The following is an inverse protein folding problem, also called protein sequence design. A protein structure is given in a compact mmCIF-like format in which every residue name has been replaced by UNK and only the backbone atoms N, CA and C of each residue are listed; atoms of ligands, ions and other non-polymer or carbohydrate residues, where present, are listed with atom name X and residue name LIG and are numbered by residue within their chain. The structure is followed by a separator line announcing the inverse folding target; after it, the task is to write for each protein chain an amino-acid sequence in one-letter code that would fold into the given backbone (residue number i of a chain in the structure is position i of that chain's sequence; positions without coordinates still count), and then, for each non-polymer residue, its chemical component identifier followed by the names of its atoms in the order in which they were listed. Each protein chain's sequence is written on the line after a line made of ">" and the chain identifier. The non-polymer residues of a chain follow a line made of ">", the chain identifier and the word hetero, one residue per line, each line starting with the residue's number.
data_IF_060017274665
#
_entry.id   IF_060017274665
#
_cell.length_a   1.000
_cell.length_b   1.000
_cell.length_c   1.000
_cell.angle_alpha   90.00
_cell.angle_beta   90.00
_cell.angle_gamma   90.00
#
_symmetry.space_group_name_H-M   'P 1'
#
loop_
_entity.id
_entity.type
_entity.pdbx_description
1 polymer ?
#
# COMPACT_ATOMS: atom_id res chain seq x y z
N UNK A 1 -6.65 -24.38 -13.33
CA UNK A 1 -6.83 -23.24 -13.20
C UNK A 1 -5.87 -22.28 -12.46
N UNK A 2 -5.21 -21.15 -13.17
CA UNK A 2 -4.32 -20.63 -12.46
C UNK A 2 -5.07 -19.30 -11.68
N UNK A 3 -5.58 -19.34 -9.96
CA UNK A 3 -6.30 -18.66 -9.40
C UNK A 3 -5.24 -17.63 -9.23
N UNK A 4 -5.49 -16.15 -9.42
CA UNK A 4 -4.43 -14.84 -8.90
C UNK A 4 -3.63 -14.58 -10.03
N UNK A 5 -3.48 -15.03 -11.38
CA UNK A 5 -2.35 -14.17 -12.00
C UNK A 5 -2.58 -12.93 -12.11
N UNK A 6 -2.29 -11.92 -11.79
CA UNK A 6 -2.38 -10.67 -12.52
C UNK A 6 -2.04 -10.31 -14.07
N UNK A 7 -3.49 -9.29 -13.88
CA UNK A 7 -3.72 -9.25 -15.42
C UNK A 7 -2.85 -8.27 -16.12
N UNK A 8 -2.11 -9.01 -17.30
CA UNK A 8 -1.09 -8.18 -17.49
C UNK A 8 -1.60 -6.80 -18.73
N UNK A 9 -0.34 -5.97 -18.89
CA UNK A 9 -1.22 -4.77 -19.50
C UNK A 9 -1.13 -5.56 -21.14
N UNK A 10 -0.80 -6.55 -21.76
CA UNK A 10 -1.49 -7.17 -23.08
C UNK A 10 -2.78 -7.52 -22.62
N UNK A 11 -3.05 -8.13 -22.10
CA UNK A 11 -4.43 -8.54 -22.07
C UNK A 11 -5.42 -7.14 -21.75
N UNK A 12 -5.28 -6.62 -20.90
CA UNK A 12 -6.00 -5.39 -20.42
C UNK A 12 -5.91 -4.61 -21.96
N UNK A 13 -5.35 -4.75 -22.85
CA UNK A 13 -5.43 -3.75 -24.66
C UNK A 13 -6.70 -4.53 -25.30
N UNK A 14 -6.00 -5.81 -25.34
CA UNK A 14 -7.26 -7.16 -25.70
C UNK A 14 -8.49 -6.57 -25.50
N UNK A 15 -8.80 -6.54 -24.16
CA UNK A 15 -10.04 -6.51 -23.38
C UNK A 15 -10.41 -5.29 -24.01
N UNK A 16 -9.62 -3.88 -24.06
CA UNK A 16 -10.29 -2.75 -24.50
C UNK A 16 -10.52 -2.57 -26.08
N UNK A 17 -9.60 -3.23 -26.95
CA UNK A 17 -10.30 -3.70 -28.21
C UNK A 17 -11.11 -4.26 -28.46
N UNK A 18 -11.11 -5.06 -28.01
CA UNK A 18 -12.44 -6.16 -28.30
C UNK A 18 -13.53 -5.02 -27.16
N UNK A 19 -13.57 -4.29 -26.61
CA UNK A 19 -15.33 -3.21 -26.37
C UNK A 19 -15.38 -2.25 -27.30
N UNK A 20 -14.31 -1.69 -28.06
CA UNK A 20 -13.97 -0.86 -28.89
C UNK A 20 -15.05 -1.55 -30.18
N UNK A 21 -14.91 -2.74 -30.47
CA UNK A 21 -14.87 -3.11 -31.26
C UNK A 21 -16.79 -3.89 -31.15
N UNK A 22 -17.02 -3.34 -30.42
CA UNK A 22 -19.02 -3.80 -29.94
C UNK A 22 -19.39 -5.03 -29.52
N UNK A 23 -18.45 -5.77 -29.06
CA UNK A 23 -18.47 -6.90 -27.88
C UNK A 23 -18.93 -7.27 -26.82
N UNK A 24 -20.06 -8.00 -26.26
CA UNK A 24 -20.20 -7.71 -24.66
C UNK A 24 -19.42 -7.97 -24.33
N UNK A 25 -19.50 -8.00 -22.84
CA UNK A 25 -18.72 -8.65 -21.51
C UNK A 25 -18.33 -10.28 -21.48
N UNK A 26 -19.37 -10.96 -21.91
CA UNK A 26 -19.32 -12.13 -22.04
C UNK A 26 -18.73 -12.55 -23.08
N UNK A 27 -19.01 -12.28 -24.51
CA UNK A 27 -18.09 -12.49 -25.22
C UNK A 27 -16.53 -12.21 -25.27
N UNK A 28 -16.24 -11.36 -24.76
CA UNK A 28 -14.52 -10.65 -24.09
C UNK A 28 -14.36 -11.89 -23.41
N UNK A 29 -15.01 -12.15 -22.46
CA UNK A 29 -14.80 -13.30 -21.32
C UNK A 29 -14.12 -14.42 -21.99
N UNK A 30 -14.91 -14.95 -22.62
CA UNK A 30 -14.70 -16.10 -23.83
C UNK A 30 -13.50 -15.56 -24.54
N UNK A 31 -13.16 -14.73 -24.90
CA UNK A 31 -12.39 -14.44 -25.95
C UNK A 31 -10.76 -14.51 -25.38
N UNK A 32 -10.85 -13.86 -24.14
CA UNK A 32 -9.64 -13.38 -23.23
C UNK A 32 -9.96 -14.46 -22.08
N UNK A 33 -10.21 -15.91 -22.18
CA UNK A 33 -10.33 -16.91 -21.48
C UNK A 33 -10.34 -16.31 -19.74
N UNK A 34 -10.95 -15.25 -19.61
CA UNK A 34 -10.90 -14.45 -18.07
C UNK A 34 -12.53 -14.43 -18.11
N UNK A 35 -12.70 -14.35 -16.33
CA UNK A 35 -13.65 -14.15 -15.18
C UNK A 35 -14.22 -13.15 -15.91
N UNK A 36 -15.51 -12.84 -16.46
CA UNK A 36 -16.83 -11.95 -16.41
C UNK A 36 -16.45 -10.24 -15.55
N UNK A 37 -16.25 -10.72 -14.51
CA UNK A 37 -15.81 -10.03 -13.40
C UNK A 37 -14.36 -9.20 -13.47
N UNK A 38 -13.35 -9.69 -14.07
CA UNK A 38 -12.38 -8.73 -14.92
C UNK A 38 -12.15 -8.15 -15.44
N UNK A 39 -13.26 -8.80 -16.64
CA UNK A 39 -13.13 -7.52 -17.76
C UNK A 39 -14.25 -6.64 -17.58
N UNK A 40 -15.30 -6.93 -16.68
CA UNK A 40 -15.61 -5.64 -16.06
C UNK A 40 -15.12 -4.57 -15.31
N UNK A 41 -13.88 -4.84 -14.11
CA UNK A 41 -12.98 -4.05 -14.03
C UNK A 41 -12.19 -3.82 -14.77
N UNK A 42 -12.37 -4.17 -15.71
CA UNK A 42 -10.61 -3.43 -16.73
C UNK A 42 -11.71 -2.09 -17.45
N UNK A 43 -12.98 -2.78 -17.62
CA UNK A 43 -13.67 -1.60 -18.49
C UNK A 43 -14.60 -0.58 -17.87
N UNK A 44 -14.80 -0.79 -16.22
CA UNK A 44 -15.19 0.16 -15.21
C UNK A 44 -14.05 1.09 -14.45
N UNK A 45 -12.44 0.54 -14.71
CA UNK A 45 -11.35 1.28 -13.84
C UNK A 45 -11.07 2.30 -14.84
N UNK A 46 -10.96 3.46 -14.39
CA UNK A 46 -10.95 4.60 -15.00
C UNK A 46 -8.82 5.02 -15.08
N UNK A 47 -8.63 5.64 -16.65
CA UNK A 47 -6.83 4.72 -16.63
C UNK A 47 -6.14 5.89 -15.61
N UNK A 48 -7.13 6.81 -14.73
CA UNK A 48 -5.88 7.85 -14.06
C UNK A 48 -6.13 6.98 -12.55
N UNK A 49 -7.28 6.23 -12.20
CA UNK A 49 -7.18 5.74 -10.83
C UNK A 49 -6.43 5.16 -10.40
N UNK A 50 -5.00 6.03 -10.34
CA UNK A 50 -4.35 5.18 -9.11
C UNK A 50 -4.20 5.26 -8.09
N UNK A 51 -5.59 4.12 -6.99
CA UNK A 51 -6.12 3.77 -6.06
C UNK A 51 -5.10 2.67 -5.65
N UNK A 52 -4.04 3.44 -4.35
CA UNK A 52 -3.17 2.21 -3.84
C UNK A 52 -4.29 0.50 -3.57
N UNK A 53 -3.91 -0.50 -3.52
CA UNK A 53 -4.78 -1.56 -3.76
C UNK A 53 -5.64 -1.36 -2.35
N UNK A 54 -4.39 -1.28 -1.34
CA UNK A 54 -4.86 -1.43 0.03
C UNK A 54 -4.20 -0.18 0.67
N UNK A 55 -5.08 0.91 1.26
CA UNK A 55 -4.27 2.14 2.54
C UNK A 55 -3.84 1.07 3.27
N UNK A 56 -2.44 0.93 3.77
CA UNK A 56 -2.45 0.43 4.71
C UNK A 56 -2.93 0.91 5.91
N UNK A 57 -3.08 0.23 7.20
CA UNK A 57 -3.40 0.32 8.70
C UNK A 57 -2.50 2.06 9.13
N UNK A 58 -3.07 2.98 9.78
CA UNK A 58 -2.29 3.99 10.11
C UNK A 58 -1.61 3.41 11.23
N UNK A 59 -0.55 4.48 11.48
CA UNK A 59 0.87 3.85 12.13
C UNK A 59 0.10 4.49 13.38
N UNK A 60 0.35 3.36 14.59
CA UNK A 60 0.05 3.60 15.75
C UNK A 60 0.47 4.96 16.25
N UNK A 61 1.37 5.29 16.11
CA UNK A 61 2.62 6.24 16.90
C UNK A 61 1.61 7.76 15.72
N UNK A 62 1.38 8.46 16.45
CA UNK A 62 1.69 10.03 15.78
C UNK A 62 2.40 10.76 15.03
N UNK A 63 2.40 11.34 14.00
CA UNK A 63 3.14 12.22 13.54
C UNK A 63 4.41 13.08 14.32
N UNK A 64 3.43 13.22 15.63
CA UNK A 64 4.15 14.48 16.81
C UNK A 64 4.60 13.95 17.44
N UNK A 65 4.49 12.66 18.33
CA UNK A 65 5.33 11.85 18.76
C UNK A 65 6.50 11.17 18.31
N UNK A 66 6.66 10.50 16.86
CA UNK A 66 7.53 10.35 15.72
C UNK A 66 8.65 11.45 16.12
N UNK A 67 8.49 12.55 15.86
CA UNK A 67 9.31 13.92 15.65
C UNK A 67 9.76 14.14 17.13
N UNK A 68 9.21 13.99 17.89
CA UNK A 68 9.88 14.38 19.63
C UNK A 68 10.46 13.17 20.21
N UNK A 69 10.48 11.48 19.39
CA UNK A 69 11.74 10.81 19.74
C UNK A 69 12.77 10.94 19.24
N UNK A 70 12.50 10.97 17.82
CA UNK A 70 13.85 11.40 16.75
C UNK A 70 14.66 12.89 17.20
N UNK A 71 14.11 13.87 17.53
CA UNK A 71 14.68 15.10 18.07
C UNK A 71 15.20 14.56 19.72
N UNK A 72 14.82 14.16 19.93
CA UNK A 72 15.05 13.58 21.25
C UNK A 72 16.80 12.66 21.65
N UNK A 73 16.37 12.12 20.36
CA UNK A 73 17.61 10.83 20.30
C UNK A 73 18.84 11.51 19.55
N UNK A 74 18.48 12.52 18.50
CA UNK A 74 19.57 13.22 17.66
C UNK A 74 20.04 13.98 18.96
N UNK A 75 19.25 14.71 20.10
CA UNK A 75 19.83 15.83 20.81
C UNK A 75 20.64 14.76 22.00
N UNK A 76 20.97 13.80 22.23
CA UNK A 76 21.66 12.77 23.07
C UNK A 76 21.21 11.61 23.18
N UNK A 77 22.54 10.64 23.22
CA UNK A 77 22.45 9.19 22.94
C UNK A 77 21.26 8.46 23.68
N UNK A 78 20.12 8.78 23.99
CA UNK A 78 18.97 8.38 25.01
C UNK A 78 18.55 7.10 24.15
N UNK A 79 18.83 5.89 25.16
CA UNK A 79 17.82 4.61 24.71
C UNK A 79 16.44 4.30 24.35
N UNK A 80 15.80 3.85 24.12
CA UNK A 80 14.83 3.49 23.60
C UNK A 80 13.83 3.80 24.82
N UNK A 81 14.17 3.38 26.28
CA UNK A 81 13.37 2.75 27.10
C UNK A 81 13.22 4.43 28.33
N UNK A 82 14.45 4.94 28.15
CA UNK A 82 14.97 6.32 28.41
C UNK A 82 13.93 7.49 27.81
N UNK A 83 13.67 7.39 26.45
CA UNK A 83 12.80 8.27 26.05
C UNK A 83 11.62 8.11 26.22
N UNK A 84 11.07 6.65 26.27
CA UNK A 84 9.89 6.91 26.50
C UNK A 84 9.21 6.76 27.94
N UNK A 85 10.43 7.21 28.83
CA UNK A 85 9.95 7.55 30.45
C UNK A 85 10.37 9.52 30.42
N UNK A 86 11.15 9.34 29.53
CA UNK A 86 11.15 11.12 29.67
C UNK A 86 9.93 11.90 28.81
N UNK A 87 9.66 11.24 27.55
CA UNK A 87 8.27 11.73 27.03
C UNK A 87 7.04 11.23 27.18
N UNK A 88 6.47 10.40 28.80
CA UNK A 88 6.03 9.52 29.19
C UNK A 88 4.59 9.17 28.64
N UNK A 89 5.38 8.30 27.32
CA UNK A 89 4.84 8.13 26.21
C UNK A 89 3.79 6.76 26.34
N UNK A 90 2.65 6.50 26.28
CA UNK A 90 1.82 5.12 26.31
C UNK A 90 2.24 3.96 25.41
N UNK A 91 3.40 4.13 24.35
CA UNK A 91 3.64 2.91 23.48
C UNK A 91 4.23 2.06 24.18
N UNK A 92 4.12 1.21 23.84
CA UNK A 92 5.91 -0.06 23.56
C UNK A 92 6.81 0.34 23.67
N UNK A 93 7.76 0.24 24.28
CA UNK A 93 9.51 0.48 23.95
C UNK A 93 9.65 -0.12 22.24
N UNK A 94 9.25 -1.30 22.28
CA UNK A 94 9.43 -2.36 21.27
C UNK A 94 9.09 -1.12 19.76
N UNK A 95 7.58 -0.19 19.50
CA UNK A 95 7.07 0.93 18.96
C UNK A 95 7.95 1.82 18.49
N UNK A 96 9.19 2.41 19.70
CA UNK A 96 9.72 3.10 19.48
C UNK A 96 11.30 3.00 19.07
N UNK A 97 11.77 1.75 19.12
CA UNK A 97 12.24 1.05 18.46
C UNK A 97 12.63 1.01 16.76
N UNK A 98 11.37 0.41 16.73
CA UNK A 98 10.73 0.49 14.85
C UNK A 98 11.17 2.15 14.74
N UNK A 99 10.73 2.84 14.81
CA UNK A 99 10.79 4.17 14.68
C UNK A 99 12.16 4.79 14.78
N UNK A 100 13.01 4.40 15.35
CA UNK A 100 14.47 4.76 15.37
C UNK A 100 15.16 3.78 14.07
N UNK A 101 14.67 2.65 14.10
CA UNK A 101 15.26 1.80 13.08
C UNK A 101 14.51 2.22 11.67
N UNK A 102 13.88 3.11 11.58
CA UNK A 102 13.29 3.36 10.19
C UNK A 102 14.04 4.66 9.81
N UNK A 103 14.93 5.27 10.72
CA UNK A 103 15.56 6.27 10.71
C UNK A 103 16.80 5.79 9.84
N UNK A 104 17.23 6.25 9.04
CA UNK A 104 18.76 5.24 8.23
C UNK A 104 20.19 6.24 8.82
N UNK A 105 19.88 7.58 9.16
CA UNK A 105 21.13 8.04 9.70
C UNK A 105 21.01 7.97 11.45
N UNK A 106 20.08 7.35 12.24
CA UNK A 106 19.90 6.75 13.51
C UNK A 106 20.66 5.47 13.94
N UNK A 107 21.14 4.55 12.67
CA UNK A 107 21.96 3.06 13.29
C UNK A 107 22.99 3.41 12.75
#
# INVERSE_FOLDING_TARGET
>A
MAENAELTAEERKSILTLRAAGLTVRGIAEATKRCVGVCSKVLSAQPNSNKPSRRGCKPKISERDRRHIIRLVSAGDLIAAKVKAKLKLTYRVRTIQRVLMSVDWLS
#
